data_IF_916736759110
#
_entry.id   IF_916736759110
#
_cell.length_a   1.000
_cell.length_b   1.000
_cell.length_c   1.000
_cell.angle_alpha   90.00
_cell.angle_beta   90.00
_cell.angle_gamma   90.00
#
_symmetry.space_group_name_H-M   'P 1'
#
loop_
_entity.id
_entity.type
_entity.pdbx_description
1 polymer ?
#
# COMPACT_ATOMS: atom_id res chain seq x y z
N UNK A 1 -10.31 1.41 -15.24
CA UNK A 1 -9.27 0.85 -15.37
C UNK A 1 -7.72 1.32 -15.62
N UNK A 2 -6.43 0.83 -14.71
CA UNK A 2 -6.00 1.39 -14.62
C UNK A 2 -4.86 0.08 -15.25
N UNK A 3 -3.89 0.26 -16.01
CA UNK A 3 -3.16 -0.47 -16.78
C UNK A 3 -2.37 -1.70 -15.74
N UNK A 4 -1.95 -2.40 -15.86
CA UNK A 4 -1.31 -3.72 -14.60
C UNK A 4 -2.24 -3.85 -13.29
N UNK A 5 -2.95 -3.26 -12.81
CA UNK A 5 -3.77 -3.04 -11.55
C UNK A 5 -3.91 -4.36 -11.06
N UNK A 6 -4.69 -5.34 -11.83
CA UNK A 6 -4.86 -6.18 -11.35
C UNK A 6 -3.89 -7.67 -11.06
N UNK A 7 -3.06 -7.46 -12.35
CA UNK A 7 -1.61 -8.06 -11.96
C UNK A 7 -0.94 -7.74 -10.85
N UNK A 8 -0.62 -6.61 -10.71
CA UNK A 8 0.15 -6.16 -9.78
C UNK A 8 -0.34 -6.21 -8.19
N UNK A 9 -2.01 -6.23 -7.68
CA UNK A 9 -2.53 -6.69 -6.58
C UNK A 9 -2.58 -8.12 -6.43
N UNK A 10 -2.45 -8.94 -7.23
CA UNK A 10 -2.41 -10.26 -7.55
C UNK A 10 -0.66 -10.65 -7.21
N UNK A 11 -0.44 -10.11 -7.57
CA UNK A 11 1.33 -10.48 -6.98
C UNK A 11 1.80 -9.65 -5.81
N UNK A 12 1.02 -8.86 -5.49
CA UNK A 12 1.43 -7.97 -3.89
C UNK A 12 0.80 -8.69 -2.52
N UNK A 13 -0.55 -8.57 -3.19
CA UNK A 13 -0.96 -9.20 -2.04
C UNK A 13 -1.00 -10.67 -0.99
N UNK A 14 0.14 -11.49 -1.79
CA UNK A 14 0.81 -12.83 -0.97
C UNK A 14 1.96 -12.37 -0.03
N UNK A 15 2.94 -11.53 -1.16
CA UNK A 15 3.78 -10.83 -0.69
C UNK A 15 3.45 -10.00 0.89
N UNK A 16 2.32 -9.01 0.85
CA UNK A 16 1.71 -8.22 2.20
C UNK A 16 0.88 -9.32 3.34
N UNK A 17 0.23 -9.97 2.39
CA UNK A 17 0.10 -11.34 3.20
C UNK A 17 1.15 -12.04 4.57
N UNK A 18 2.31 -12.08 4.17
CA UNK A 18 3.21 -12.61 4.59
C UNK A 18 3.16 -11.79 5.91
N UNK A 19 3.10 -10.11 6.08
CA UNK A 19 3.26 -10.02 7.03
C UNK A 19 1.86 -9.29 7.90
N UNK A 20 1.07 -8.98 7.08
CA UNK A 20 -0.54 -8.48 7.60
C UNK A 20 -0.92 -9.51 6.53
N UNK A 21 -1.70 -10.73 7.34
CA UNK A 21 -2.45 -11.53 6.72
C UNK A 21 -3.93 -11.33 6.67
N UNK A 22 -4.62 -10.43 8.01
CA UNK A 22 -5.87 -9.73 7.48
C UNK A 22 -5.56 -7.94 7.45
N UNK A 23 -5.46 -8.55 5.61
CA UNK A 23 -5.11 -7.30 4.98
C UNK A 23 -5.92 -6.86 3.61
N UNK A 24 -6.23 -5.99 3.05
CA UNK A 24 -6.88 -5.54 1.99
C UNK A 24 -5.95 -4.72 1.33
N UNK A 25 -5.21 -4.91 0.00
CA UNK A 25 -4.22 -4.25 -0.34
C UNK A 25 -4.90 -3.92 -2.01
N UNK A 26 -4.70 -2.27 -2.62
CA UNK A 26 -5.38 -1.96 -3.53
C UNK A 26 -4.01 -0.42 -4.57
N UNK A 27 -3.74 -1.34 -5.24
CA UNK A 27 -3.04 -0.66 -6.05
C UNK A 27 -3.48 0.95 -6.39
N UNK A 28 -2.55 1.99 -6.40
CA UNK A 28 -3.18 3.43 -6.14
C UNK A 28 -2.18 3.94 -7.09
N UNK A 29 -2.07 4.04 -8.30
CA UNK A 29 -1.24 4.44 -9.27
C UNK A 29 -1.32 6.23 -9.70
N UNK A 30 -0.36 6.57 -9.89
CA UNK A 30 -0.64 8.22 -9.77
C UNK A 30 -0.39 8.78 -10.95
N UNK A 31 -0.96 10.07 -10.99
CA UNK A 31 -1.70 10.04 -12.53
C UNK A 31 -1.08 11.01 -13.55
N UNK A 32 0.80 10.32 -13.46
CA UNK A 32 1.26 10.73 -14.60
C UNK A 32 1.09 9.84 -15.70
N UNK A 33 1.39 10.12 -16.82
CA UNK A 33 1.49 9.96 -17.85
C UNK A 33 2.33 8.42 -18.22
N UNK A 34 2.15 7.28 -19.00
CA UNK A 34 2.50 6.12 -19.28
C UNK A 34 3.31 6.43 -20.22
N UNK A 35 5.17 6.03 -20.43
CA UNK A 35 5.77 6.13 -21.36
C UNK A 35 5.62 5.27 -22.70
N UNK A 36 5.42 5.25 -23.71
CA UNK A 36 5.04 4.71 -25.00
C UNK A 36 5.66 2.87 -24.77
N UNK A 37 6.32 2.80 -24.02
CA UNK A 37 7.11 1.73 -24.14
C UNK A 37 6.15 0.76 -23.45
N UNK A 38 5.28 1.13 -22.09
CA UNK A 38 4.83 0.59 -21.24
C UNK A 38 3.82 -0.53 -21.61
N UNK A 39 3.33 -1.59 -21.00
CA UNK A 39 2.42 -2.41 -21.69
C UNK A 39 1.69 -3.14 -21.37
N UNK A 40 0.45 -4.05 -20.97
CA UNK A 40 0.53 -4.99 -20.64
C UNK A 40 1.41 -6.65 -20.46
N UNK A 41 2.09 -6.48 -21.63
CA UNK A 41 2.50 -7.67 -21.68
C UNK A 41 3.96 -7.85 -20.89
N UNK A 42 4.24 -6.54 -20.00
CA UNK A 42 5.17 -6.32 -19.10
C UNK A 42 5.24 -7.08 -17.61
N UNK A 43 6.09 -7.81 -17.29
CA UNK A 43 6.43 -8.57 -15.95
C UNK A 43 6.12 -7.04 -15.03
N UNK A 44 5.67 -7.10 -13.43
CA UNK A 44 5.64 -6.56 -12.93
C UNK A 44 7.53 -5.45 -12.56
N UNK A 45 8.19 -6.53 -12.61
CA UNK A 45 9.29 -6.29 -12.11
C UNK A 45 9.79 -4.87 -13.19
N UNK A 46 9.63 -5.33 -14.34
CA UNK A 46 9.73 -4.29 -15.61
C UNK A 46 9.12 -3.33 -15.59
N UNK A 47 7.95 -3.47 -14.93
CA UNK A 47 6.65 -2.25 -15.75
C UNK A 47 7.67 -1.03 -14.05
N UNK A 48 7.71 -1.70 -12.89
CA UNK A 48 7.79 -0.89 -11.66
C UNK A 48 9.48 -0.19 -11.79
N UNK A 49 9.99 -0.56 -12.71
CA UNK A 49 11.46 -0.01 -13.19
C UNK A 49 11.29 1.20 -14.14
N UNK A 50 9.94 1.12 -15.35
CA UNK A 50 9.94 2.07 -16.36
C UNK A 50 9.28 2.93 -15.55
N UNK A 51 7.99 2.87 -14.55
CA UNK A 51 7.55 4.03 -13.87
C UNK A 51 8.68 4.95 -13.24
N UNK A 52 8.55 6.26 -13.52
CA UNK A 52 8.90 7.43 -12.99
C UNK A 52 8.98 7.24 -11.31
N UNK A 53 7.41 6.86 -10.85
CA UNK A 53 7.27 6.82 -9.28
C UNK A 53 6.73 5.50 -8.85
N UNK A 54 7.57 5.48 -7.47
CA UNK A 54 7.29 4.24 -6.72
C UNK A 54 5.84 3.32 -6.90
N UNK A 55 5.73 2.29 -6.82
CA UNK A 55 3.96 1.70 -7.09
C UNK A 55 3.72 1.97 -5.69
N UNK A 56 2.66 2.78 -5.63
CA UNK A 56 1.75 3.41 -4.87
C UNK A 56 0.86 2.42 -4.48
N UNK A 57 0.40 1.90 -2.81
CA UNK A 57 -0.22 0.95 -2.60
C UNK A 57 -1.10 1.42 -1.43
N UNK A 58 -2.63 1.80 -1.01
CA UNK A 58 -3.29 1.38 0.01
C UNK A 58 -3.84 0.24 0.68
N UNK A 59 -3.17 -0.31 2.12
CA UNK A 59 -3.17 -0.96 2.22
C UNK A 59 -3.96 -1.25 3.60
N UNK A 60 -4.83 -2.00 3.92
CA UNK A 60 -6.08 -1.72 4.88
C UNK A 60 -5.63 -3.11 5.77
N UNK A 61 -6.03 -3.27 7.13
CA UNK A 61 -5.30 -3.71 8.20
C UNK A 61 -6.20 -3.78 9.16
N UNK A 62 -6.55 -5.04 9.53
CA UNK A 62 -7.07 -5.19 11.04
C UNK A 62 -6.10 -5.88 11.70
N UNK A 63 -5.09 -5.21 12.81
CA UNK A 63 -4.60 -6.05 14.16
C UNK A 63 -4.77 -5.49 15.55
N UNK A 64 -5.41 -5.83 16.30
CA UNK A 64 -5.43 -5.08 17.74
C UNK A 64 -4.41 -4.47 18.19
N UNK A 65 -3.11 -5.76 17.82
CA UNK A 65 -1.75 -5.19 18.60
C UNK A 65 -1.18 -4.27 17.52
N UNK A 66 -1.54 -3.28 16.63
CA UNK A 66 -0.90 -2.63 15.95
C UNK A 66 -0.02 -1.57 16.78
N UNK A 67 -0.72 -0.93 18.11
CA UNK A 67 -0.16 0.00 18.90
C UNK A 67 1.49 -0.32 19.35
N UNK A 68 1.41 -1.48 19.17
CA UNK A 68 3.02 -2.22 19.50
C UNK A 68 3.81 -2.71 17.97
N UNK A 69 3.11 -3.38 17.53
CA UNK A 69 4.08 -4.12 15.96
C UNK A 69 3.90 -3.48 15.04
N UNK A 70 3.33 -2.15 14.72
CA UNK A 70 3.14 -0.97 13.58
C UNK A 70 4.85 -1.10 12.93
N UNK A 71 5.26 -0.53 13.92
CA UNK A 71 6.96 -0.20 13.25
C UNK A 71 7.57 -1.11 12.84
N UNK A 72 7.63 -2.14 13.60
CA UNK A 72 8.35 -3.77 13.33
C UNK A 72 7.56 -4.34 12.17
N UNK A 73 6.47 -4.54 11.96
CA UNK A 73 5.91 -5.25 10.99
C UNK A 73 6.45 -3.66 9.48
N UNK A 74 6.24 -2.74 9.67
CA UNK A 74 6.47 -2.01 8.43
C UNK A 74 7.63 -2.14 7.63
N UNK A 75 8.79 -2.79 8.79
CA UNK A 75 10.43 -2.82 8.37
C UNK A 75 10.35 -4.03 8.09
N UNK A 76 9.61 -4.96 8.34
CA UNK A 76 9.62 -6.60 7.92
C UNK A 76 9.31 -6.46 6.15
N UNK A 77 7.99 -5.70 6.11
CA UNK A 77 7.09 -5.43 4.70
C UNK A 77 8.50 -4.73 4.09
N UNK A 78 9.04 -3.75 4.40
CA UNK A 78 10.00 -3.31 3.77
C UNK A 78 11.25 -4.19 3.36
N UNK A 79 11.73 -4.98 4.20
CA UNK A 79 12.64 -5.87 3.93
C UNK A 79 12.38 -7.22 2.65
N UNK A 80 11.00 -7.35 3.31
CA UNK A 80 10.35 -8.55 1.77
C UNK A 80 10.13 -7.95 0.53
N UNK A 81 9.97 -6.42 0.64
CA UNK A 81 9.96 -5.69 -0.63
C UNK A 81 10.67 -5.72 -1.48
N UNK A 82 11.70 -5.18 -0.83
CA UNK A 82 13.21 -4.96 -1.01
C UNK A 82 14.09 -6.19 -1.61
N UNK A 83 13.46 -7.48 -1.26
CA UNK A 83 14.41 -9.07 -1.71
C UNK A 83 13.71 -8.81 -2.68
N UNK A 84 12.40 -8.58 -3.27
CA UNK A 84 11.22 -8.65 -4.37
C UNK A 84 11.97 -7.47 -5.41
N UNK A 85 13.01 -6.48 -5.13
CA UNK A 85 13.26 -5.14 -5.94
C UNK A 85 11.92 -4.57 -6.23
N UNK A 86 11.19 -4.36 -5.30
CA UNK A 86 10.11 -3.27 -5.65
C UNK A 86 10.24 -2.19 -4.98
N UNK A 87 10.01 -1.04 -5.49
CA UNK A 87 10.36 0.60 -5.12
C UNK A 87 8.61 0.79 -4.45
N UNK A 88 8.24 0.97 -3.64
CA UNK A 88 7.17 1.26 -2.75
C UNK A 88 6.59 2.61 -2.17
N UNK A 89 5.21 2.93 -2.67
CA UNK A 89 4.82 3.84 -1.50
C UNK A 89 3.22 3.65 -0.93
N UNK A 90 3.95 3.38 0.33
CA UNK A 90 2.59 2.52 0.94
C UNK A 90 1.71 3.47 1.71
N UNK A 91 0.36 3.45 1.76
CA UNK A 91 -0.26 3.94 2.76
C UNK A 91 -1.07 3.08 3.31
N UNK A 92 -0.31 3.15 4.49
CA UNK A 92 -1.30 2.35 5.69
C UNK A 92 -2.06 2.54 6.74
N UNK A 93 -3.29 1.81 6.49
CA UNK A 93 -4.58 1.92 7.17
C UNK A 93 -4.86 0.80 8.51
N UNK A 94 -4.38 1.02 9.54
CA UNK A 94 -5.04 0.45 10.71
C UNK A 94 -6.30 0.93 10.73
N UNK A 95 -7.25 -0.35 11.00
CA UNK A 95 -8.68 0.07 10.94
C UNK A 95 -9.46 -0.75 11.74
N UNK A 96 -10.58 -0.44 12.32
CA UNK A 96 -11.60 -1.41 13.29
C UNK A 96 -11.82 -2.23 12.63
N UNK A 97 -11.84 -4.09 13.28
CA UNK A 97 -11.97 -4.96 13.09
C UNK A 97 -13.10 -5.23 12.18
N UNK A 98 -14.30 -4.97 12.52
CA UNK A 98 -15.34 -5.07 11.89
C UNK A 98 -15.50 -4.20 10.82
N UNK A 99 -14.69 -3.30 10.18
CA UNK A 99 -14.46 -2.49 8.76
C UNK A 99 -13.79 -2.73 8.03
N UNK A 100 -13.03 -3.79 7.70
CA UNK A 100 -12.02 -4.08 6.90
C UNK A 100 -12.67 -4.96 5.74
N UNK A 101 -13.30 -5.25 5.78
CA UNK A 101 -14.53 -6.11 4.91
C UNK A 101 -15.77 -5.35 4.28
N UNK A 102 -15.77 -3.77 4.25
CA UNK A 102 -16.27 -2.78 4.00
C UNK A 102 -15.62 -2.31 3.57
N UNK A 103 -14.31 -2.09 2.77
CA UNK A 103 -13.40 -1.79 2.16
C UNK A 103 -13.22 -2.46 0.78
N UNK A 104 -13.32 -1.45 -0.12
CA UNK A 104 -13.70 -2.11 -1.68
C UNK A 104 -13.17 -0.74 -2.29
N UNK A 105 -12.71 -1.38 -4.00
CA UNK A 105 -12.11 -0.56 -5.05
C UNK A 105 -12.96 0.86 -5.14
N UNK A 106 -14.52 1.26 -4.51
CA UNK A 106 -15.36 1.72 -4.64
C UNK A 106 -15.07 2.90 -3.83
N UNK A 107 -15.05 2.56 -2.20
CA UNK A 107 -14.74 3.18 -1.57
C UNK A 107 -13.08 4.01 -0.81
N UNK A 108 -12.13 2.88 -1.91
CA UNK A 108 -10.79 3.14 -0.64
C UNK A 108 -10.19 4.54 -0.83
N UNK A 109 -10.87 5.47 -1.69
CA UNK A 109 -10.40 6.82 -1.85
C UNK A 109 -10.49 7.60 -1.16
N UNK A 110 -11.70 6.75 -0.03
CA UNK A 110 -12.44 8.03 1.13
C UNK A 110 -11.87 8.04 1.84
N UNK A 111 -11.09 6.93 2.54
CA UNK A 111 -10.27 6.86 3.36
C UNK A 111 -9.35 8.19 3.33
N UNK A 112 -8.59 8.63 1.91
CA UNK A 112 -7.80 9.41 2.29
C UNK A 112 -8.15 10.96 1.88
N UNK A 113 -9.57 11.14 1.74
CA UNK A 113 -10.14 12.38 1.61
C UNK A 113 -11.78 12.64 1.94
N UNK A 114 -12.53 11.73 2.76
CA UNK A 114 -13.45 11.38 3.32
C UNK A 114 -13.52 11.63 4.95
N UNK A 115 -14.72 12.50 5.78
CA UNK A 115 -13.99 12.37 7.10
C UNK A 115 -14.74 11.96 7.78
N UNK A 116 -15.80 11.08 6.75
CA UNK A 116 -16.96 10.03 7.40
C UNK A 116 -16.34 8.18 7.84
N UNK A 117 -15.56 8.32 6.89
CA UNK A 117 -14.38 7.03 6.60
C UNK A 117 -13.34 6.72 7.49
N UNK A 118 -12.71 8.85 8.06
CA UNK A 118 -11.57 8.39 8.65
C UNK A 118 -12.26 7.74 10.25
N UNK A 119 -13.33 7.90 10.53
CA UNK A 119 -13.90 7.26 12.16
C UNK A 119 -13.82 5.41 12.16
N UNK A 120 -13.26 5.07 10.88
CA UNK A 120 -12.86 3.88 10.73
C UNK A 120 -11.38 3.42 10.91
N UNK A 121 -10.36 4.37 10.40
CA UNK A 121 -9.26 4.12 10.98
C UNK A 121 -8.67 4.83 12.31
N UNK A 122 -8.06 3.82 12.60
CA UNK A 122 -7.45 3.80 14.42
C UNK A 122 -5.76 4.72 13.81
N UNK A 123 -5.02 4.08 13.05
CA UNK A 123 -3.74 4.95 12.64
C UNK A 123 -3.46 4.90 11.27
N UNK A 124 -3.10 5.93 10.38
CA UNK A 124 -2.51 5.97 9.56
C UNK A 124 -1.40 6.13 9.26
N UNK A 125 -0.53 5.22 8.20
CA UNK A 125 0.85 5.26 8.05
C UNK A 125 1.48 5.72 6.64
N UNK A 126 2.46 6.90 5.98
CA UNK A 126 2.79 7.04 4.70
C UNK A 126 4.58 6.52 4.56
N UNK A 127 5.02 5.55 4.04
CA UNK A 127 5.73 4.91 3.74
C UNK A 127 6.48 5.61 2.07
N UNK A 128 7.46 6.23 1.81
CA UNK A 128 8.03 6.43 0.98
C UNK A 128 9.65 5.66 0.93
N UNK A 129 9.76 4.76 0.03
CA UNK A 129 10.67 3.95 -0.48
C UNK A 129 11.98 5.40 -1.44
N UNK A 130 13.06 4.76 -1.72
CA UNK A 130 13.89 5.82 -2.52
C UNK A 130 14.95 4.53 -3.40
N UNK A 131 15.73 4.67 -4.21
CA UNK A 131 15.87 3.79 -4.69
C UNK A 131 16.91 2.72 -4.39
N UNK A 132 17.06 3.19 -2.64
CA UNK A 132 18.22 2.44 -2.25
C UNK A 132 17.25 0.90 -1.40
N UNK A 133 15.21 1.07 -1.78
CA UNK A 133 14.65 0.60 -0.88
C UNK A 133 14.61 0.85 0.44
N UNK A 134 15.54 1.95 1.06
CA UNK A 134 15.20 2.41 2.65
C UNK A 134 13.88 3.54 2.28
N UNK A 135 13.29 3.70 3.72
CA UNK A 135 11.99 5.10 3.48
C UNK A 135 12.55 6.44 3.55
N UNK A 136 12.53 6.99 2.61
CA UNK A 136 13.08 8.42 2.45
C UNK A 136 11.63 9.60 3.87
N UNK A 137 10.72 9.06 3.25
CA UNK A 137 9.34 9.66 3.86
C UNK A 137 9.05 8.03 4.94
N UNK A 138 8.58 8.60 6.31
CA UNK A 138 7.91 7.89 7.10
C UNK A 138 7.44 8.74 8.21
N UNK A 139 6.36 8.22 8.28
CA UNK A 139 5.09 9.20 8.83
C UNK A 139 3.89 8.85 9.25
N UNK A 140 3.75 7.90 11.01
CA UNK A 140 2.58 7.76 11.33
C UNK A 140 1.71 8.91 11.74
N UNK A 141 -0.15 9.03 11.39
CA UNK A 141 -0.64 9.92 12.08
C UNK A 141 -1.85 9.16 12.91
N UNK A 142 -1.60 9.06 14.29
CA UNK A 142 -2.73 8.42 15.12
C UNK A 142 -3.96 9.92 14.99
N UNK A 143 -5.34 9.22 14.80
CA UNK A 143 -6.51 9.34 14.53
C UNK A 143 -7.25 9.43 15.81
N UNK A 144 -6.93 10.52 16.35
CA UNK A 144 -7.29 10.47 17.98
C UNK A 144 -8.96 10.37 18.26
N UNK A 145 -9.34 9.91 19.49
CA UNK A 145 -10.44 9.28 19.42
C UNK A 145 -11.44 10.66 19.95
#
# INVERSE_FOLDING_TARGET
DFLMKEKIEEELRPIIAQVYPESNVFYRPGGMPMGDEVNQSMSIKEYSKAMIIPLSFAICISDPSYKINKDEKVEELRKVLESKEYICMLYIFYVKEDKLDLINDMNINDLFTDSKISDWILCEGRFRMDRTYQFKTSRWSEINE
#
